data_IF_918036650161
#
_entry.id   IF_918036650161
#
_cell.length_a   1.000
_cell.length_b   1.000
_cell.length_c   1.000
_cell.angle_alpha   90.00
_cell.angle_beta   90.00
_cell.angle_gamma   90.00
#
_symmetry.space_group_name_H-M   'P 1'
#
loop_
_entity.id
_entity.type
_entity.pdbx_description
1 polymer ?
#
# COMPACT_ATOMS: atom_id res chain seq x y z
N UNK A 1 5.56 33.88 -41.88
CA UNK A 1 5.09 34.81 -41.22
C UNK A 1 5.05 33.79 -39.57
N UNK A 2 6.10 34.09 -39.22
CA UNK A 2 6.50 33.96 -37.75
C UNK A 2 5.60 34.43 -36.43
N UNK A 3 4.96 33.94 -36.01
CA UNK A 3 3.97 34.62 -34.90
C UNK A 3 4.72 34.14 -33.79
N UNK A 4 5.84 35.36 -33.47
CA UNK A 4 6.27 35.35 -31.65
C UNK A 4 4.71 35.52 -30.75
N UNK A 5 4.94 35.18 -29.88
CA UNK A 5 3.93 34.65 -28.75
C UNK A 5 5.02 35.37 -28.01
N UNK A 6 4.52 36.54 -27.56
CA UNK A 6 5.39 36.70 -26.17
C UNK A 6 4.51 36.25 -24.72
N UNK A 7 5.85 35.64 -24.09
CA UNK A 7 5.30 35.42 -22.86
C UNK A 7 4.56 35.99 -21.72
N UNK A 8 3.00 36.05 -21.27
CA UNK A 8 2.45 36.96 -21.16
C UNK A 8 3.14 36.32 -19.30
N UNK A 9 3.25 37.79 -18.50
CA UNK A 9 3.72 37.46 -17.10
C UNK A 9 2.26 37.24 -16.16
N UNK A 10 2.12 35.51 -16.08
CA UNK A 10 0.93 35.38 -15.39
C UNK A 10 1.69 35.70 -13.83
N UNK A 11 0.65 36.78 -13.58
CA UNK A 11 0.90 37.07 -11.34
C UNK A 11 0.62 35.90 -11.51
N UNK A 12 1.29 35.42 -10.43
CA UNK A 12 1.35 34.05 -9.09
C UNK A 12 0.20 34.75 -7.86
N UNK A 13 -1.37 34.74 -8.60
CA UNK A 13 -2.03 34.22 -7.86
C UNK A 13 -2.41 33.04 -7.87
N UNK A 14 -1.98 32.61 -6.13
CA UNK A 14 -2.48 31.05 -6.08
C UNK A 14 -4.19 31.04 -6.01
N UNK A 15 -4.70 30.43 -7.01
CA UNK A 15 -6.03 30.30 -7.29
C UNK A 15 -6.15 28.51 -6.27
N UNK A 16 -6.47 28.91 -5.00
CA UNK A 16 -6.81 27.21 -4.76
C UNK A 16 -8.02 26.75 -5.36
N UNK A 17 -7.33 25.54 -6.07
CA UNK A 17 -8.17 24.70 -6.79
C UNK A 17 -9.11 23.59 -6.08
N UNK A 18 -8.64 23.36 -4.90
CA UNK A 18 -9.54 22.77 -4.42
C UNK A 18 -9.14 23.19 -2.75
N UNK A 19 -10.42 23.64 -1.84
CA UNK A 19 -10.55 23.78 -0.68
C UNK A 19 -9.86 22.75 0.46
N UNK A 20 -10.42 21.62 0.11
CA UNK A 20 -9.80 20.39 0.86
C UNK A 20 -8.70 19.90 0.84
N UNK A 21 -7.59 19.98 0.12
CA UNK A 21 -6.49 20.07 -0.78
C UNK A 21 -6.10 21.19 0.05
N UNK A 22 -6.05 22.09 0.39
CA UNK A 22 -5.46 23.65 1.14
C UNK A 22 -5.83 23.22 2.91
N UNK A 23 -6.87 22.81 2.77
CA UNK A 23 -7.30 22.24 4.08
C UNK A 23 -6.21 21.33 4.96
N UNK A 24 -5.75 20.26 4.14
CA UNK A 24 -4.83 18.96 4.41
C UNK A 24 -3.50 19.96 4.90
N UNK A 25 -2.78 20.34 3.01
CA UNK A 25 -2.09 21.34 3.71
C UNK A 25 -1.55 22.17 4.77
N UNK A 26 -2.11 23.02 5.04
CA UNK A 26 -2.31 23.75 6.50
C UNK A 26 -2.05 22.87 7.74
N UNK A 27 -2.50 21.51 7.36
CA UNK A 27 -2.29 21.08 9.08
C UNK A 27 -0.90 20.20 8.90
N UNK A 28 -0.26 20.46 7.74
CA UNK A 28 1.58 20.41 7.20
C UNK A 28 2.09 20.76 8.48
N UNK A 29 2.50 19.79 10.06
CA UNK A 29 3.72 20.37 10.56
C UNK A 29 4.84 20.77 9.66
N UNK A 30 5.37 21.87 10.11
CA UNK A 30 6.89 22.18 9.80
C UNK A 30 8.01 21.48 9.97
N UNK A 31 9.15 21.33 9.22
CA UNK A 31 10.12 20.14 9.49
C UNK A 31 10.65 20.70 9.84
N UNK A 32 11.55 20.37 11.06
CA UNK A 32 12.94 21.05 11.73
C UNK A 32 13.95 20.45 10.98
N UNK A 33 13.71 19.92 8.72
CA UNK A 33 14.97 19.48 8.67
C UNK A 33 14.91 21.32 7.81
N UNK A 34 15.98 21.27 7.43
CA UNK A 34 16.20 22.71 6.05
C UNK A 34 16.77 22.10 5.03
N UNK A 35 17.09 23.28 4.36
CA UNK A 35 17.68 22.90 3.02
C UNK A 35 16.74 22.10 1.58
N UNK A 36 17.83 21.06 1.17
CA UNK A 36 16.85 20.49 0.23
C UNK A 36 15.83 19.69 0.80
N UNK A 37 15.68 19.30 1.64
CA UNK A 37 14.21 18.82 2.34
C UNK A 37 12.92 19.74 2.38
N UNK A 38 13.21 20.35 2.87
CA UNK A 38 12.52 21.51 2.92
C UNK A 38 11.93 22.05 1.78
N UNK A 39 12.86 22.14 0.35
CA UNK A 39 12.84 22.61 -1.33
C UNK A 39 11.62 21.40 -1.06
N UNK A 40 12.28 20.24 -1.35
CA UNK A 40 11.41 18.98 -1.85
C UNK A 40 9.72 19.11 -1.54
N UNK A 41 9.61 19.68 -0.02
CA UNK A 41 8.15 19.78 0.33
C UNK A 41 7.61 20.89 0.02
N UNK A 42 8.17 21.63 -0.24
CA UNK A 42 7.56 23.26 -0.95
C UNK A 42 7.13 22.79 -2.29
N UNK A 43 7.77 22.16 -3.05
CA UNK A 43 7.79 22.25 -4.64
C UNK A 43 6.73 20.95 -4.70
N UNK A 44 6.23 20.13 -4.31
CA UNK A 44 5.37 19.16 -3.38
C UNK A 44 3.97 19.95 -3.35
N UNK A 45 4.14 20.90 -1.87
CA UNK A 45 2.96 21.97 -1.72
C UNK A 45 2.05 22.66 -2.86
N UNK A 46 3.19 23.19 -3.51
CA UNK A 46 3.10 24.05 -4.92
C UNK A 46 1.88 23.19 -5.87
N UNK A 47 2.54 21.82 -6.15
CA UNK A 47 1.97 21.04 -6.89
C UNK A 47 0.56 20.49 -6.85
N UNK A 48 0.63 20.65 -5.24
CA UNK A 48 -0.59 20.15 -4.99
C UNK A 48 -1.96 21.50 -4.82
N UNK A 49 -1.31 22.28 -4.62
CA UNK A 49 -2.59 23.76 -4.86
C UNK A 49 -2.66 23.57 -6.05
N UNK A 50 -2.22 23.73 -7.03
CA UNK A 50 -2.72 23.39 -8.85
C UNK A 50 -3.06 22.01 -9.36
N UNK A 51 -3.65 21.46 -7.95
CA UNK A 51 -4.52 20.26 -8.08
C UNK A 51 -5.66 19.97 -7.56
N UNK A 52 -6.37 19.15 -7.76
CA UNK A 52 -7.69 18.92 -7.47
C UNK A 52 -7.90 17.37 -6.53
N UNK A 53 -8.51 16.85 -5.90
CA UNK A 53 -8.64 16.09 -5.72
C UNK A 53 -9.64 14.73 -6.37
N UNK A 54 -9.55 14.03 -6.76
CA UNK A 54 -9.99 12.84 -7.55
C UNK A 54 -11.35 12.31 -7.55
N UNK A 55 -11.68 12.47 -8.39
CA UNK A 55 -13.68 11.97 -8.57
C UNK A 55 -14.17 10.93 -9.01
N UNK A 56 -15.20 10.10 -9.45
CA UNK A 56 -15.57 9.15 -9.47
C UNK A 56 -15.62 9.42 -11.60
N UNK A 57 -15.75 10.33 -11.79
CA UNK A 57 -15.45 10.93 -13.17
C UNK A 57 -13.96 10.66 -13.99
N UNK A 58 -13.22 10.28 -13.02
CA UNK A 58 -11.76 9.74 -13.06
C UNK A 58 -11.48 8.39 -13.28
N UNK A 59 -11.04 8.14 -14.70
CA UNK A 59 -11.33 6.58 -15.10
C UNK A 59 -10.38 5.68 -13.35
N UNK A 60 -9.57 6.21 -13.14
CA UNK A 60 -8.63 5.28 -12.21
C UNK A 60 -9.58 5.61 -10.98
N UNK A 61 -10.71 6.44 -10.60
CA UNK A 61 -11.11 6.67 -9.10
C UNK A 61 -12.97 6.12 -9.49
N UNK A 62 -13.04 5.94 -10.51
CA UNK A 62 -14.34 5.96 -11.07
C UNK A 62 -15.33 4.95 -9.59
N UNK A 63 -15.03 3.95 -9.33
CA UNK A 63 -15.84 3.06 -7.85
C UNK A 63 -15.17 3.43 -6.87
N UNK A 64 -14.51 4.55 -6.58
CA UNK A 64 -14.08 5.08 -4.72
C UNK A 64 -14.17 6.33 -5.14
N UNK A 65 -15.57 6.54 -4.43
CA UNK A 65 -16.25 8.00 -3.77
C UNK A 65 -15.39 8.40 -2.58
N UNK A 66 -14.63 9.53 -2.92
CA UNK A 66 -14.14 10.36 -2.11
C UNK A 66 -14.48 11.57 -1.24
N UNK A 67 -15.67 11.73 -1.27
CA UNK A 67 -16.73 12.71 -0.38
C UNK A 67 -16.96 11.99 1.01
N UNK A 68 -17.05 11.14 1.59
CA UNK A 68 -16.51 10.45 2.95
C UNK A 68 -15.63 11.29 3.34
N UNK A 69 -14.35 11.30 3.11
CA UNK A 69 -13.37 12.00 3.24
C UNK A 69 -13.47 13.05 3.09
N UNK A 70 -14.05 13.90 2.27
CA UNK A 70 -13.97 15.08 1.97
C UNK A 70 -14.90 16.04 3.15
N UNK A 71 -15.78 15.24 4.24
CA UNK A 71 -16.70 15.69 4.79
C UNK A 71 -15.96 15.91 5.80
N UNK A 72 -14.69 15.50 6.15
CA UNK A 72 -14.00 15.38 7.71
C UNK A 72 -13.15 16.25 7.49
N UNK A 73 -12.89 17.10 8.58
CA UNK A 73 -12.00 17.82 9.09
C UNK A 73 -11.07 17.31 9.63
N UNK A 74 -9.58 17.86 9.17
CA UNK A 74 -8.39 16.89 9.95
C UNK A 74 -7.69 18.26 10.44
N UNK A 75 -6.85 17.68 11.56
CA UNK A 75 -6.43 18.31 12.45
C UNK A 75 -5.14 17.88 12.62
N UNK A 76 -3.73 18.95 12.53
CA UNK A 76 -2.70 18.40 12.78
C UNK A 76 -2.21 17.61 14.19
N UNK A 77 -1.56 16.40 13.69
CA UNK A 77 -1.12 15.35 14.98
C UNK A 77 -0.27 16.10 16.24
N UNK A 78 -0.22 16.51 17.04
CA UNK A 78 0.25 16.06 18.47
C UNK A 78 1.30 15.17 18.85
N UNK A 79 2.59 15.27 19.19
CA UNK A 79 3.52 14.66 19.47
C UNK A 79 2.99 13.39 20.53
N UNK A 80 2.55 12.51 20.04
CA UNK A 80 2.29 11.43 21.29
C UNK A 80 3.37 10.46 21.92
N UNK A 81 3.43 11.23 22.97
CA UNK A 81 4.72 10.82 23.93
C UNK A 81 4.48 9.70 24.64
N UNK A 82 3.39 9.25 25.14
CA UNK A 82 2.94 7.87 26.03
C UNK A 82 2.02 6.61 25.17
N UNK A 83 2.92 6.77 23.84
CA UNK A 83 2.63 5.28 23.28
C UNK A 83 2.91 4.24 23.48
N UNK A 84 2.65 3.03 24.77
CA UNK A 84 2.88 2.03 25.02
C UNK A 84 2.49 0.87 23.59
N UNK A 85 3.70 0.18 22.77
CA UNK A 85 3.31 -1.20 22.27
C UNK A 85 2.49 -2.33 23.21
N UNK A 86 1.50 -2.75 22.74
CA UNK A 86 1.05 -3.98 23.43
C UNK A 86 1.20 -4.99 22.64
N UNK A 87 1.69 -5.94 23.60
CA UNK A 87 1.99 -7.29 22.90
C UNK A 87 1.74 -7.68 21.80
N UNK A 88 0.42 -7.60 21.37
CA UNK A 88 -0.31 -7.96 20.67
C UNK A 88 0.16 -7.73 19.15
N UNK A 89 0.88 -6.17 19.03
CA UNK A 89 1.66 -5.90 17.85
C UNK A 89 3.30 -6.29 17.95
N UNK A 90 3.51 -6.37 18.64
CA UNK A 90 5.30 -7.23 18.39
C UNK A 90 5.07 -8.46 17.84
N UNK A 91 5.31 -8.75 16.67
CA UNK A 91 5.98 -10.17 16.38
C UNK A 91 7.47 -10.86 16.93
N UNK A 92 6.97 -11.55 17.66
CA UNK A 92 8.11 -12.39 18.60
C UNK A 92 9.46 -12.93 17.60
N UNK A 93 9.01 -13.15 16.85
CA UNK A 93 9.98 -14.20 15.54
C UNK A 93 10.84 -12.66 14.63
N UNK A 94 10.31 -11.74 14.87
CA UNK A 94 10.42 -10.58 13.58
C UNK A 94 11.63 -9.98 14.19
N UNK A 95 12.72 -9.40 13.67
CA UNK A 95 13.74 -8.26 13.88
C UNK A 95 14.77 -8.09 13.16
N UNK A 96 14.87 -6.96 12.84
CA UNK A 96 14.86 -5.67 13.33
C UNK A 96 13.74 -5.43 13.57
N UNK A 97 12.77 -4.32 14.04
CA UNK A 97 11.93 -3.40 13.83
C UNK A 97 11.84 -2.05 14.02
N UNK A 98 11.29 -1.37 13.39
CA UNK A 98 11.11 -0.19 13.24
C UNK A 98 9.57 0.55 12.87
N UNK A 99 9.69 1.59 14.29
CA UNK A 99 8.17 1.76 14.35
C UNK A 99 8.01 3.47 14.36
N UNK A 100 7.14 3.70 13.43
CA UNK A 100 6.19 5.00 13.44
C UNK A 100 4.92 5.27 13.81
N UNK A 101 5.29 6.31 14.79
CA UNK A 101 3.48 6.89 15.38
C UNK A 101 3.26 8.14 14.22
N UNK A 102 2.00 7.72 13.93
CA UNK A 102 1.16 9.18 12.89
C UNK A 102 2.31 9.38 12.18
N UNK A 103 3.27 8.48 11.71
CA UNK A 103 4.04 9.16 10.61
C UNK A 103 5.38 9.94 11.03
N UNK A 104 5.61 9.65 12.29
CA UNK A 104 6.90 10.27 13.44
C UNK A 104 7.54 8.97 13.81
N UNK A 105 9.43 9.28 13.69
CA UNK A 105 9.79 8.10 13.87
C UNK A 105 9.77 7.89 15.52
N UNK A 106 9.73 6.51 16.00
CA UNK A 106 9.45 6.39 17.52
C UNK A 106 10.85 5.29 17.84
N UNK A 107 11.87 6.16 18.56
CA UNK A 107 13.14 4.64 18.80
C UNK A 107 12.91 4.41 19.71
N UNK A 108 11.99 5.08 20.74
CA UNK A 108 11.56 4.27 21.95
C UNK A 108 10.47 2.54 21.54
N UNK A 109 9.91 2.57 20.33
CA UNK A 109 9.53 1.39 20.41
C UNK A 109 9.94 0.20 19.08
N UNK A 110 11.31 1.22 18.76
CA UNK A 110 11.86 0.70 17.63
C UNK A 110 12.82 -0.29 18.63
N UNK A 111 13.24 -0.88 17.71
CA UNK A 111 14.49 -2.27 17.87
C UNK A 111 15.60 -2.49 16.10
N UNK A 112 16.45 -1.64 16.72
CA UNK A 112 17.08 -1.13 15.15
C UNK A 112 18.76 -1.64 15.76
N UNK A 113 18.91 -2.48 16.68
CA UNK A 113 19.96 -3.01 17.75
C UNK A 113 20.70 -4.19 16.93
N UNK A 114 22.48 -4.42 16.94
CA UNK A 114 22.65 -5.28 16.18
C UNK A 114 22.47 -5.62 14.59
N UNK A 115 22.43 -4.79 13.79
CA UNK A 115 21.92 -4.87 12.12
C UNK A 115 23.48 -5.93 11.77
N UNK A 116 22.99 -6.26 10.91
CA UNK A 116 24.08 -7.52 10.11
C UNK A 116 25.03 -5.86 9.35
N UNK A 117 26.34 -6.12 9.09
CA UNK A 117 27.26 -5.48 8.15
C UNK A 117 26.60 -5.06 6.70
N UNK A 118 26.67 -4.01 6.14
CA UNK A 118 25.65 -3.81 4.98
C UNK A 118 24.19 -3.57 5.06
N UNK A 119 23.95 -3.68 6.22
CA UNK A 119 22.23 -2.97 6.22
C UNK A 119 21.80 -1.82 7.10
N UNK A 120 21.30 -0.93 6.72
CA UNK A 120 20.79 0.16 7.62
C UNK A 120 19.15 0.31 7.48
N UNK A 121 18.54 0.32 8.91
CA UNK A 121 17.64 0.01 9.23
C UNK A 121 17.26 1.44 10.10
N UNK A 122 16.18 2.49 9.98
CA UNK A 122 16.45 3.36 10.64
C UNK A 122 15.46 4.47 9.76
N UNK A 123 15.32 6.08 10.71
CA UNK A 123 14.94 6.97 9.94
C UNK A 123 15.84 7.62 8.92
N UNK A 124 15.37 8.56 7.99
CA UNK A 124 15.81 9.41 6.86
C UNK A 124 17.71 9.92 7.50
N UNK A 125 17.90 9.45 8.56
CA UNK A 125 19.64 10.14 9.48
C UNK A 125 20.20 8.99 9.37
N UNK A 126 19.94 7.72 8.52
CA UNK A 126 20.51 6.51 8.16
C UNK A 126 21.66 7.24 7.08
N UNK A 127 20.66 7.98 6.23
CA UNK A 127 21.46 8.15 4.80
C UNK A 127 21.70 9.45 4.48
N UNK A 128 22.79 9.44 3.94
CA UNK A 128 23.38 11.29 3.43
C UNK A 128 22.55 11.90 2.60
N UNK A 129 22.80 13.18 2.62
CA UNK A 129 21.86 13.90 1.94
C UNK A 129 21.42 13.70 0.52
N UNK A 130 23.02 13.55 0.36
CA UNK A 130 23.24 12.97 -1.61
C UNK A 130 22.55 12.24 -1.94
N UNK A 131 22.89 10.84 -1.04
CA UNK A 131 21.73 9.48 -1.40
C UNK A 131 20.38 9.95 -1.33
N UNK A 132 19.93 10.62 -0.36
CA UNK A 132 18.21 10.84 0.23
C UNK A 132 17.80 11.84 -1.27
N UNK A 133 18.74 12.63 -1.75
CA UNK A 133 18.06 13.14 -3.08
C UNK A 133 17.97 12.75 -4.29
N UNK A 134 19.12 11.53 -3.99
CA UNK A 134 18.57 10.46 -5.48
C UNK A 134 17.36 9.81 -5.27
N UNK A 135 17.38 9.34 -4.57
CA UNK A 135 16.19 8.26 -4.24
C UNK A 135 14.76 8.85 -4.06
N UNK A 136 14.75 10.01 -3.22
CA UNK A 136 13.73 10.38 -2.75
C UNK A 136 12.53 11.11 -3.53
N UNK A 137 13.26 12.08 -4.60
CA UNK A 137 12.14 12.71 -5.65
C UNK A 137 12.01 12.08 -6.62
N UNK A 138 11.91 10.83 -6.60
CA UNK A 138 10.95 9.99 -7.75
C UNK A 138 10.25 9.64 -7.76
N UNK A 139 9.77 9.73 -8.94
CA UNK A 139 8.76 9.83 -10.03
C UNK A 139 7.96 10.59 -10.73
N UNK A 140 9.12 10.48 -11.90
CA UNK A 140 8.48 11.03 -13.27
C UNK A 140 7.82 10.01 -13.84
N UNK A 141 6.29 10.01 -13.80
CA UNK A 141 5.21 9.23 -14.26
C UNK A 141 4.06 8.54 -12.75
N UNK A 142 5.05 8.85 -12.10
CA UNK A 142 3.60 8.57 -10.74
C UNK A 142 3.34 9.88 -9.68
N UNK A 143 3.14 11.23 -10.37
CA UNK A 143 2.69 12.12 -10.23
C UNK A 143 1.08 12.10 -9.88
N UNK A 144 0.35 11.74 -8.71
CA UNK A 144 -0.83 11.97 -7.90
C UNK A 144 -0.82 12.65 -6.92
N UNK A 145 -2.24 13.38 -6.67
CA UNK A 145 -1.91 14.54 -6.16
C UNK A 145 -2.17 14.10 -4.08
N UNK A 146 -2.25 12.42 -3.85
CA UNK A 146 -1.54 11.94 -2.56
C UNK A 146 -0.40 11.77 -2.74
N UNK A 147 0.16 11.42 -3.41
CA UNK A 147 1.97 11.30 -3.57
C UNK A 147 2.33 12.46 -3.23
N UNK A 148 2.10 13.83 -4.18
CA UNK A 148 2.42 15.08 -4.00
C UNK A 148 1.81 15.39 -1.97
N UNK A 149 0.69 15.53 -1.78
CA UNK A 149 0.49 15.57 -0.47
C UNK A 149 1.18 14.37 0.68
N UNK A 150 1.36 13.66 0.43
CA UNK A 150 2.40 13.22 1.02
C UNK A 150 3.87 13.37 1.47
N UNK A 151 4.24 13.81 0.49
CA UNK A 151 5.40 14.42 -0.17
C UNK A 151 5.54 15.63 0.82
N UNK A 152 4.46 16.71 0.52
CA UNK A 152 4.72 18.08 1.28
C UNK A 152 4.48 18.18 2.33
N UNK A 153 3.68 17.28 3.12
CA UNK A 153 3.77 16.83 4.60
C UNK A 153 4.47 15.81 5.44
N UNK A 154 5.27 15.48 4.34
CA UNK A 154 6.44 14.57 4.86
C UNK A 154 7.43 15.27 6.25
N UNK A 155 7.18 14.50 7.14
CA UNK A 155 8.03 14.59 8.40
C UNK A 155 9.48 13.75 8.86
N UNK A 156 9.09 12.65 8.26
CA UNK A 156 10.00 11.62 8.00
C UNK A 156 10.05 10.10 7.47
N UNK A 157 11.00 9.74 7.77
CA UNK A 157 10.83 8.48 5.84
C UNK A 157 11.48 6.72 6.95
N UNK A 158 10.89 6.07 6.84
CA UNK A 158 11.24 4.90 7.39
C UNK A 158 12.65 4.23 6.10
N UNK A 159 13.60 4.22 6.55
CA UNK A 159 14.44 3.98 5.37
C UNK A 159 15.09 2.09 5.98
N UNK A 160 15.11 1.43 4.58
CA UNK A 160 15.96 0.76 4.16
C UNK A 160 16.55 0.24 3.69
N UNK A 161 17.97 -0.13 4.24
CA UNK A 161 18.82 0.05 2.70
C UNK A 161 20.33 -1.39 2.76
N UNK A 162 20.43 -2.21 1.97
CA UNK A 162 21.00 -3.69 2.05
C UNK A 162 22.07 -3.08 0.66
N UNK A 163 23.16 -3.45 1.64
CA UNK A 163 24.51 -3.53 0.35
C UNK A 163 24.57 -4.16 -0.63
N UNK A 164 25.23 -4.07 -1.53
CA UNK A 164 25.34 -5.16 -2.82
C UNK A 164 26.10 -6.64 -2.05
N UNK A 165 25.46 -7.38 -2.27
CA UNK A 165 25.71 -8.88 -2.41
C UNK A 165 25.20 -9.43 -1.11
N UNK A 166 24.85 -8.60 -0.01
CA UNK A 166 24.24 -8.79 1.04
C UNK A 166 22.63 -9.58 1.39
N UNK A 167 22.89 -10.42 2.32
CA UNK A 167 21.61 -11.57 2.34
C UNK A 167 21.07 -11.08 4.02
N UNK A 168 19.66 -10.57 4.07
CA UNK A 168 19.43 -10.41 5.37
C UNK A 168 18.02 -11.50 5.37
N UNK A 169 18.68 -12.42 6.15
CA UNK A 169 18.18 -13.79 6.52
C UNK A 169 16.82 -13.20 7.44
N UNK A 170 16.88 -12.45 8.66
CA UNK A 170 15.55 -12.22 9.29
C UNK A 170 14.77 -11.12 8.50
N UNK A 171 12.95 -11.10 8.11
CA UNK A 171 12.66 -9.84 7.85
C UNK A 171 12.18 -8.64 8.62
N UNK A 172 12.51 -7.92 8.14
CA UNK A 172 12.48 -6.43 8.75
C UNK A 172 11.30 -5.68 9.10
N UNK A 173 10.43 -5.59 10.16
CA UNK A 173 9.26 -5.04 10.74
C UNK A 173 9.29 -3.61 10.73
N UNK A 174 8.51 -2.98 9.49
CA UNK A 174 7.80 -1.38 9.79
C UNK A 174 6.52 -1.29 10.04
N UNK A 175 6.49 -0.74 11.24
CA UNK A 175 5.07 -1.11 12.21
C UNK A 175 5.08 0.68 11.86
N UNK A 176 3.90 1.09 11.33
CA UNK A 176 3.17 2.16 11.54
C UNK A 176 1.79 2.18 12.14
N UNK A 177 1.87 3.11 12.52
CA UNK A 177 0.70 3.31 14.31
C UNK A 177 -0.02 4.73 13.75
N UNK A 178 -1.23 4.54 13.42
CA UNK A 178 -2.37 5.71 13.41
C UNK A 178 -3.13 5.98 14.70
N UNK A 179 -3.10 6.67 15.52
CA UNK A 179 -3.56 6.89 16.55
C UNK A 179 -4.42 8.48 16.62
N UNK A 180 -5.45 8.26 16.65
CA UNK A 180 -6.37 9.58 16.78
C UNK A 180 -7.06 9.66 18.42
N UNK A 181 -7.01 10.69 18.57
CA UNK A 181 -7.60 11.15 19.74
C UNK A 181 -9.36 11.73 19.38
N UNK A 182 -10.20 12.51 20.39
CA UNK A 182 -10.98 13.24 19.73
C UNK A 182 -11.38 13.91 18.45
N UNK A 183 -10.52 14.13 18.08
CA UNK A 183 -10.19 15.00 17.04
C UNK A 183 -9.56 14.13 15.81
N UNK A 184 -9.77 13.96 14.28
CA UNK A 184 -9.28 13.32 13.53
C UNK A 184 -8.07 14.26 12.99
N UNK A 185 -7.05 13.13 12.24
CA UNK A 185 -5.62 13.31 12.08
C UNK A 185 -5.56 13.23 10.64
N UNK A 186 -4.69 13.72 10.07
CA UNK A 186 -3.94 12.85 9.26
C UNK A 186 -2.48 12.84 9.10
N UNK A 187 -2.16 11.80 8.70
CA UNK A 187 -0.69 10.90 9.05
C UNK A 187 0.28 10.57 7.27
N UNK A 188 1.13 10.64 7.46
CA UNK A 188 1.37 10.83 5.67
C UNK A 188 2.98 10.05 5.91
N UNK A 189 2.79 8.48 6.58
CA UNK A 189 3.55 7.68 6.47
C UNK A 189 4.99 7.74 5.12
N UNK A 190 5.85 7.61 4.93
CA UNK A 190 7.08 7.49 4.04
C UNK A 190 8.01 6.27 4.29
N UNK A 191 7.99 5.66 3.22
CA UNK A 191 8.66 4.14 3.40
C UNK A 191 10.34 3.92 2.35
N UNK A 192 11.09 4.08 2.15
CA UNK A 192 12.27 4.17 0.96
C UNK A 192 13.16 2.95 1.20
N UNK A 193 13.38 1.95 0.59
CA UNK A 193 13.82 0.39 0.27
C UNK A 193 14.72 0.54 -0.50
N UNK A 194 15.85 0.44 -0.56
CA UNK A 194 16.87 -0.10 -1.68
C UNK A 194 17.78 -1.23 -1.11
N UNK A 195 17.38 -2.07 -2.41
CA UNK A 195 17.97 -3.36 -2.50
C UNK A 195 18.93 -3.33 -3.36
N UNK A 196 20.82 -3.05 -2.74
CA UNK A 196 21.56 -3.11 -4.38
C UNK A 196 22.01 -4.49 -4.58
N UNK A 197 22.57 -4.28 -5.74
CA UNK A 197 22.83 -5.46 -6.63
C UNK A 197 23.43 -6.71 -5.98
N UNK A 198 22.62 -7.93 -6.11
CA UNK A 198 22.94 -9.21 -5.58
C UNK A 198 22.49 -9.09 -4.06
N UNK A 199 21.60 -8.11 -3.77
CA UNK A 199 21.33 -8.24 -2.65
C UNK A 199 19.95 -9.04 -2.15
N UNK A 200 19.66 -9.60 -0.93
CA UNK A 200 18.20 -10.36 -0.84
C UNK A 200 17.61 -9.48 0.56
N UNK A 201 16.12 -9.33 0.39
CA UNK A 201 15.46 -8.73 1.99
C UNK A 201 14.01 -9.16 1.72
N UNK A 202 13.29 -9.67 3.63
CA UNK A 202 12.02 -9.32 3.39
C UNK A 202 12.03 -8.44 4.03
N UNK A 203 10.45 -7.82 4.10
CA UNK A 203 10.10 -6.76 4.49
C UNK A 203 8.75 -7.43 5.02
N UNK A 204 8.17 -6.90 6.20
CA UNK A 204 6.73 -6.77 6.99
C UNK A 204 6.58 -5.34 7.21
N UNK A 205 5.37 -4.56 6.15
CA UNK A 205 5.36 -3.26 6.27
C UNK A 205 3.40 -3.69 7.03
N UNK A 206 3.30 -3.05 8.57
CA UNK A 206 2.27 -3.01 8.55
C UNK A 206 1.38 -1.64 9.64
N UNK A 207 0.32 -1.52 8.75
CA UNK A 207 -0.46 -0.58 9.13
C UNK A 207 -1.57 -0.81 10.19
N UNK A 208 -1.75 -0.25 11.21
CA UNK A 208 -2.47 -0.68 12.47
C UNK A 208 -3.20 0.70 13.22
N UNK A 209 -4.43 0.23 13.82
CA UNK A 209 -4.95 1.85 14.77
C UNK A 209 -4.50 1.04 16.04
N UNK A 210 -3.26 2.49 16.76
CA UNK A 210 -3.53 2.24 17.69
C UNK A 210 -4.03 2.13 18.87
N UNK A 211 -4.19 2.00 20.26
CA UNK A 211 -4.80 1.79 21.31
C UNK A 211 -4.88 2.97 22.21
N UNK A 212 -6.15 3.49 22.15
CA UNK A 212 -6.11 4.71 22.91
C UNK A 212 -7.54 4.74 23.80
N UNK A 213 -7.57 5.54 24.96
CA UNK A 213 -8.84 5.49 25.64
C UNK A 213 -10.16 5.57 24.79
N UNK A 214 -10.07 6.45 23.65
CA UNK A 214 -11.29 6.53 22.38
C UNK A 214 -11.17 4.83 21.73
N UNK A 215 -12.70 4.52 21.77
CA UNK A 215 -12.62 3.02 20.98
C UNK A 215 -12.04 3.06 19.36
N UNK A 216 -11.25 2.24 18.73
CA UNK A 216 -10.66 1.94 17.61
C UNK A 216 -11.80 2.18 16.62
N UNK A 217 -12.93 1.97 16.79
CA UNK A 217 -13.81 2.04 15.90
C UNK A 217 -14.14 3.81 15.41
N UNK A 218 -14.11 4.39 16.70
CA UNK A 218 -13.98 5.85 16.70
C UNK A 218 -13.44 7.01 16.30
N UNK A 219 -11.91 6.52 16.31
CA UNK A 219 -11.07 7.30 15.90
C UNK A 219 -10.93 7.30 14.11
N UNK A 220 -11.37 8.09 14.23
CA UNK A 220 -10.95 9.16 12.86
C UNK A 220 -9.60 9.80 12.26
N UNK A 221 -8.77 8.78 11.14
CA UNK A 221 -7.99 9.29 10.44
C UNK A 221 -7.79 9.43 9.03
N UNK A 222 -6.98 9.77 8.65
CA UNK A 222 -6.67 9.66 7.28
C UNK A 222 -4.72 9.15 6.82
N UNK A 223 -4.94 7.60 6.97
CA UNK A 223 -3.52 7.46 6.38
C UNK A 223 -3.29 7.86 5.20
N UNK A 224 -1.95 8.38 4.55
CA UNK A 224 -1.87 8.92 3.07
C UNK A 224 -0.53 8.46 2.98
N UNK A 225 -0.13 7.01 2.81
CA UNK A 225 1.42 6.15 3.20
C UNK A 225 1.86 5.94 1.71
N UNK A 226 3.29 6.32 1.76
CA UNK A 226 4.01 6.07 0.07
C UNK A 226 5.14 5.14 0.69
N UNK A 227 5.55 4.11 -0.24
CA UNK A 227 6.41 3.18 -0.61
C UNK A 227 7.12 3.14 -1.52
N UNK A 228 8.34 3.42 -1.49
CA UNK A 228 8.89 2.94 -2.86
C UNK A 228 10.45 1.83 -2.51
N UNK A 229 10.45 1.43 -3.72
CA UNK A 229 11.16 -0.11 -3.48
C UNK A 229 12.35 -0.39 -5.01
N UNK A 230 13.61 0.08 -4.39
CA UNK A 230 14.19 0.31 -5.40
C UNK A 230 14.80 -1.67 -5.39
N UNK A 231 14.45 -2.47 -6.81
CA UNK A 231 14.90 -3.90 -6.61
C UNK A 231 16.14 -3.77 -7.55
N UNK A 232 17.47 -3.45 -7.56
CA UNK A 232 18.66 -3.49 -8.11
C UNK A 232 19.28 -4.46 -9.21
N UNK A 233 19.98 -5.01 -9.95
CA UNK A 233 20.16 -6.11 -10.53
C UNK A 233 20.27 -7.15 -10.11
N UNK A 234 20.00 -8.00 -10.20
CA UNK A 234 19.61 -9.69 -9.44
C UNK A 234 19.44 -9.54 -7.68
N UNK A 235 18.67 -8.42 -7.86
CA UNK A 235 18.77 -8.43 -5.90
C UNK A 235 17.26 -9.03 -5.96
N UNK A 236 16.71 -9.06 -4.47
CA UNK A 236 15.58 -10.00 -4.27
C UNK A 236 14.79 -9.17 -3.14
N UNK A 237 13.24 -9.01 -3.59
CA UNK A 237 12.82 -8.06 -2.51
C UNK A 237 11.39 -8.78 -2.50
N UNK A 238 10.77 -9.25 -1.06
CA UNK A 238 9.71 -10.08 -0.52
C UNK A 238 9.25 -8.92 -0.01
N UNK A 239 8.05 -8.46 -0.08
CA UNK A 239 7.43 -7.75 0.39
C UNK A 239 5.89 -7.98 1.00
N UNK A 240 5.81 -8.05 2.35
CA UNK A 240 4.35 -8.48 2.95
C UNK A 240 3.61 -6.92 3.76
N UNK A 241 2.71 -6.27 2.89
CA UNK A 241 2.02 -5.27 3.39
C UNK A 241 0.75 -5.14 4.19
N UNK A 242 0.48 -5.06 4.99
CA UNK A 242 -0.53 -5.43 6.31
C UNK A 242 -1.05 -4.54 6.22
N UNK A 243 -2.33 -4.12 6.35
CA UNK A 243 -2.97 -3.29 6.32
C UNK A 243 -4.31 -3.44 7.60
N UNK A 244 -4.37 -3.13 9.08
CA UNK A 244 -5.50 -3.76 10.21
C UNK A 244 -6.06 -2.41 10.31
N UNK A 245 -6.26 -1.66 9.92
CA UNK A 245 -7.45 -0.12 10.32
C UNK A 245 -8.51 -0.45 10.80
N UNK A 246 -8.72 0.50 11.51
CA UNK A 246 -10.40 0.16 12.27
C UNK A 246 -11.46 0.90 11.12
N UNK A 247 -12.40 0.81 11.31
CA UNK A 247 -13.73 1.02 10.81
C UNK A 247 -14.23 2.41 10.17
N UNK A 248 -13.58 3.45 11.14
CA UNK A 248 -13.58 5.24 10.68
C UNK A 248 -12.13 5.36 9.92
N UNK A 249 -11.15 4.53 9.65
CA UNK A 249 -10.21 5.23 9.34
C UNK A 249 -10.15 5.47 7.18
N UNK A 250 -9.32 6.26 7.27
CA UNK A 250 -8.94 6.03 5.80
C UNK A 250 -7.76 6.00 5.21
N UNK A 251 -7.56 5.04 4.46
CA UNK A 251 -6.60 4.66 4.17
C UNK A 251 -6.11 4.77 2.39
N UNK A 252 -5.17 5.89 2.04
CA UNK A 252 -4.27 5.71 0.24
C UNK A 252 -3.49 5.50 0.34
N UNK A 253 -2.57 4.37 0.08
CA UNK A 253 -1.53 4.07 0.33
C UNK A 253 -0.78 3.76 -1.48
N UNK A 254 0.14 4.12 -1.96
CA UNK A 254 0.76 3.95 -2.79
C UNK A 254 2.10 3.00 -2.61
N UNK A 255 2.21 1.98 -3.35
CA UNK A 255 3.80 1.61 -3.31
C UNK A 255 4.32 1.25 -4.80
N UNK A 256 5.36 2.33 -5.07
CA UNK A 256 6.14 2.14 -6.30
C UNK A 256 6.85 1.25 -6.25
N UNK A 257 7.29 0.43 -7.17
CA UNK A 257 8.67 -0.21 -7.85
C UNK A 257 9.37 -0.28 -8.70
N UNK A 258 10.10 -0.18 -8.83
CA UNK A 258 11.67 -0.11 -9.81
C UNK A 258 12.51 -1.33 -9.83
N UNK A 259 12.46 -2.28 -10.72
CA UNK A 259 12.74 -3.71 -11.06
C UNK A 259 14.06 -3.27 -12.15
N UNK A 260 15.41 -3.64 -11.55
CA UNK A 260 16.13 -3.13 -12.86
C UNK A 260 16.74 -4.97 -13.25
N UNK A 261 17.31 -5.21 -14.10
CA UNK A 261 17.45 -6.82 -14.83
C UNK A 261 17.93 -8.37 -13.88
N UNK A 262 17.56 -9.06 -14.25
CA UNK A 262 17.50 -10.04 -12.95
C UNK A 262 16.62 -10.07 -11.88
N UNK A 263 16.11 -9.12 -11.46
CA UNK A 263 15.88 -8.78 -10.51
C UNK A 263 14.50 -9.37 -9.98
N UNK A 264 14.12 -9.68 -8.39
CA UNK A 264 12.71 -10.67 -8.20
C UNK A 264 12.51 -9.65 -6.98
N UNK A 265 11.36 -9.22 -6.97
CA UNK A 265 10.10 -8.85 -6.46
C UNK A 265 8.58 -9.66 -6.02
N UNK A 266 8.14 -9.85 -5.14
CA UNK A 266 7.33 -10.42 -4.08
C UNK A 266 6.51 -9.68 -3.84
N UNK A 267 5.44 -9.36 -3.63
CA UNK A 267 4.48 -8.86 -2.67
C UNK A 267 3.19 -9.80 -2.18
N UNK A 268 3.04 -9.70 -1.08
CA UNK A 268 1.51 -10.35 -0.46
C UNK A 268 1.21 -9.05 0.39
N UNK A 269 -0.45 -8.62 -0.10
CA UNK A 269 -0.96 -7.36 0.09
C UNK A 269 -2.03 -8.21 1.24
N UNK A 270 -2.17 -7.62 2.48
CA UNK A 270 -3.64 -7.92 2.72
C UNK A 270 -4.18 -6.75 3.49
N UNK A 271 -5.45 -6.59 3.03
CA UNK A 271 -6.04 -5.33 3.58
C UNK A 271 -7.47 -5.70 3.91
N UNK A 272 -7.99 -5.45 5.53
CA UNK A 272 -8.70 -5.68 6.37
C UNK A 272 -9.18 -4.65 7.37
N UNK A 273 -10.47 -4.23 6.69
CA UNK A 273 -11.24 -2.99 7.73
C UNK A 273 -11.36 -1.89 6.71
N UNK A 274 -10.85 -0.55 7.71
CA UNK A 274 -10.84 0.94 7.16
C UNK A 274 -12.48 1.09 6.30
N UNK A 275 -12.62 2.27 6.73
CA UNK A 275 -13.51 2.69 5.87
C UNK A 275 -13.62 2.97 4.43
N UNK A 276 -12.75 3.63 4.13
CA UNK A 276 -12.43 3.80 2.63
C UNK A 276 -10.61 2.94 3.04
N UNK A 277 -9.90 1.89 1.83
CA UNK A 277 -8.87 1.44 1.94
C UNK A 277 -8.43 1.34 0.75
N UNK A 278 -7.38 1.84 0.12
CA UNK A 278 -6.98 2.23 -1.34
C UNK A 278 -5.78 1.66 -1.15
N UNK A 279 -5.31 1.29 -2.42
CA UNK A 279 -4.00 0.97 -2.47
C UNK A 279 -3.60 0.37 -3.93
N UNK A 280 -2.67 1.52 -4.56
CA UNK A 280 -2.45 1.82 -5.83
C UNK A 280 -0.62 0.69 -5.62
N UNK A 281 0.01 0.02 -6.06
CA UNK A 281 0.85 -0.91 -6.39
C UNK A 281 1.28 -0.87 -8.13
N UNK A 282 2.65 0.07 -8.24
CA UNK A 282 2.85 0.35 -9.51
C UNK A 282 4.40 -0.40 -9.63
N UNK A 283 4.33 -1.33 -10.59
CA UNK A 283 5.48 -1.98 -10.49
C UNK A 283 6.66 -1.89 -12.16
N UNK A 284 7.53 -0.89 -12.15
CA UNK A 284 8.30 -0.06 -13.20
C UNK A 284 9.76 -1.49 -13.33
N UNK A 285 9.29 -1.94 -15.06
CA UNK A 285 10.41 -2.57 -15.37
C UNK A 285 11.60 -1.97 -15.87
N UNK A 286 12.68 -1.64 -15.31
CA UNK A 286 14.18 -0.97 -16.38
C UNK A 286 14.95 -2.30 -16.81
N UNK A 287 14.42 -3.46 -16.75
CA UNK A 287 15.69 -4.18 -17.35
C UNK A 287 15.05 -5.34 -17.55
N UNK A 288 16.05 -6.18 -18.71
CA UNK A 288 15.29 -7.59 -18.47
C UNK A 288 15.02 -8.44 -17.46
N UNK A 289 14.50 -9.63 -17.89
CA UNK A 289 14.25 -10.86 -17.18
C UNK A 289 14.08 -10.91 -15.48
N UNK A 290 12.92 -9.86 -15.47
CA UNK A 290 12.46 -9.45 -14.37
C UNK A 290 11.20 -10.88 -13.75
N UNK A 291 11.45 -10.94 -12.12
CA UNK A 291 10.32 -11.70 -12.18
C UNK A 291 9.47 -10.78 -10.85
N UNK A 292 7.93 -10.96 -11.15
CA UNK A 292 7.10 -9.71 -10.34
C UNK A 292 5.78 -11.46 -9.97
N UNK A 293 6.06 -11.65 -8.78
CA UNK A 293 4.36 -12.22 -8.18
C UNK A 293 3.79 -11.09 -6.80
N UNK A 294 2.61 -10.74 -7.61
CA UNK A 294 1.92 -10.44 -6.52
C UNK A 294 0.10 -11.45 -6.06
N UNK A 295 0.23 -11.19 -5.12
CA UNK A 295 -0.65 -11.72 -4.04
C UNK A 295 -1.47 -11.25 -3.10
N UNK A 296 -2.77 -10.55 -3.28
CA UNK A 296 -3.24 -9.97 -2.38
C UNK A 296 -4.48 -10.48 -1.70
N UNK A 297 -5.27 -10.13 -0.39
CA UNK A 297 -6.28 -10.76 0.65
C UNK A 297 -6.95 -9.30 0.39
N UNK A 298 -8.31 -8.82 0.24
CA UNK A 298 -8.99 -7.92 0.37
C UNK A 298 -10.27 -8.35 1.37
N UNK A 299 -10.59 -7.99 2.85
CA UNK A 299 -11.68 -8.80 3.24
C UNK A 299 -12.54 -7.39 4.24
N UNK A 300 -13.67 -7.31 3.42
CA UNK A 300 -14.25 -6.06 4.28
C UNK A 300 -15.68 -6.74 4.18
N UNK A 301 -16.36 -5.81 5.26
CA UNK A 301 -17.88 -6.20 5.90
C UNK A 301 -18.41 -4.76 5.60
N UNK A 302 -19.84 -4.63 6.40
CA UNK A 302 -20.22 -3.52 6.74
C UNK A 302 -20.26 -2.42 5.47
N UNK A 303 -20.31 -1.50 5.25
CA UNK A 303 -20.05 -0.45 4.37
C UNK A 303 -18.98 0.27 3.78
N UNK A 304 -18.42 -0.77 4.43
CA UNK A 304 -16.65 -0.34 4.04
C UNK A 304 -16.43 -0.85 2.12
N UNK A 305 -15.25 0.36 1.88
CA UNK A 305 -14.54 0.22 0.25
C UNK A 305 -13.23 0.17 0.30
N UNK A 306 -13.21 -0.94 0.06
CA UNK A 306 -11.51 -1.90 -0.54
C UNK A 306 -11.08 -1.20 -2.18
N UNK A 307 -10.13 -1.27 -2.91
CA UNK A 307 -10.07 -0.78 -3.61
C UNK A 307 -8.51 -1.17 -3.75
N UNK A 308 -8.08 -2.21 -4.50
CA UNK A 308 -6.64 -2.40 -5.04
C UNK A 308 -6.56 -2.41 -6.57
N UNK A 309 -5.64 -1.03 -6.92
CA UNK A 309 -4.96 -0.97 -8.29
C UNK A 309 -3.77 -1.47 -8.27
N UNK A 310 -3.35 -2.15 -9.52
CA UNK A 310 -2.03 -2.62 -9.61
C UNK A 310 -1.93 -2.23 -10.78
N UNK A 311 -0.25 -1.60 -11.29
CA UNK A 311 -0.21 -1.08 -12.49
C UNK A 311 1.40 -2.19 -12.89
N UNK A 312 1.42 -2.80 -13.59
CA UNK A 312 2.65 -3.60 -13.68
C UNK A 312 3.47 -3.21 -15.49
N UNK A 313 4.33 -2.26 -15.29
CA UNK A 313 4.91 -1.92 -16.91
C UNK A 313 6.03 -3.26 -17.32
N UNK A 314 5.58 -3.47 -17.87
CA UNK A 314 7.21 -4.78 -18.59
C UNK A 314 7.35 -4.34 -19.50
N UNK A 315 8.24 -3.36 -19.58
CA UNK A 315 8.99 -3.09 -20.70
C UNK A 315 10.41 -3.45 -21.49
N UNK A 316 10.47 -4.30 -21.03
CA UNK A 316 11.62 -5.00 -21.47
C UNK A 316 11.93 -6.54 -21.46
N UNK A 317 12.54 -7.22 -22.54
CA UNK A 317 12.07 -8.95 -22.97
C UNK A 317 12.21 -9.28 -21.59
N UNK A 318 11.47 -11.06 -21.42
CA UNK A 318 11.76 -12.07 -20.57
C UNK A 318 11.33 -11.43 -19.10
N UNK A 319 10.02 -10.53 -19.12
CA UNK A 319 9.36 -10.18 -18.35
C UNK A 319 8.86 -11.14 -17.93
N UNK A 320 8.30 -12.01 -16.27
CA UNK A 320 7.60 -12.92 -15.97
C UNK A 320 6.78 -12.09 -14.87
N UNK A 321 5.40 -11.99 -14.74
CA UNK A 321 4.26 -11.55 -13.71
C UNK A 321 3.52 -12.62 -13.25
N UNK A 322 2.94 -12.79 -12.53
CA UNK A 322 2.28 -13.60 -11.84
C UNK A 322 1.51 -13.14 -10.81
N UNK A 323 0.33 -12.81 -10.94
CA UNK A 323 -0.60 -12.26 -9.73
C UNK A 323 -1.94 -12.57 -9.56
N UNK A 324 -2.11 -12.77 -8.03
CA UNK A 324 -3.21 -13.21 -7.63
C UNK A 324 -4.03 -12.96 -6.53
N UNK A 325 -5.33 -11.56 -6.64
CA UNK A 325 -5.87 -11.20 -6.05
C UNK A 325 -7.23 -11.53 -5.80
N UNK A 326 -7.41 -11.96 -4.15
CA UNK A 326 -8.62 -12.45 -3.46
C UNK A 326 -9.31 -11.50 -2.57
N UNK A 327 -10.69 -11.41 -2.93
CA UNK A 327 -11.19 -10.65 -2.72
C UNK A 327 -12.86 -11.42 -1.78
N UNK A 328 -13.21 -11.02 -0.45
CA UNK A 328 -14.19 -11.29 0.54
C UNK A 328 -14.92 -10.41 1.16
N UNK A 329 -16.39 -10.37 0.62
CA UNK A 329 -16.89 -8.70 0.56
C UNK A 329 -18.53 -9.47 1.44
N UNK A 330 -18.50 -9.37 2.41
CA UNK A 330 -19.99 -9.22 3.39
C UNK A 330 -20.73 -8.03 3.46
N UNK A 331 -21.93 -8.02 3.74
CA UNK A 331 -22.75 -6.65 4.00
C UNK A 331 -23.36 -6.02 3.06
N UNK A 332 -22.51 -5.09 2.76
CA UNK A 332 -22.90 -3.90 1.81
C UNK A 332 -21.79 -3.40 1.56
N UNK A 333 -20.30 -4.38 1.85
CA UNK A 333 -19.39 -3.14 1.16
C UNK A 333 -19.15 -3.61 -0.09
N UNK A 334 -17.97 -2.92 -0.40
CA UNK A 334 -17.94 -2.26 -1.65
C UNK A 334 -16.33 -2.70 -2.09
N UNK A 335 -16.07 -3.86 -2.78
CA UNK A 335 -14.63 -3.81 -3.19
C UNK A 335 -14.67 -3.76 -4.79
N UNK A 336 -13.11 -2.98 -4.69
CA UNK A 336 -12.57 -2.67 -6.38
C UNK A 336 -11.21 -3.51 -6.66
N UNK A 337 -11.16 -4.28 -7.48
CA UNK A 337 -10.19 -4.70 -8.09
C UNK A 337 -9.72 -4.10 -9.63
N UNK A 338 -8.66 -3.24 -9.59
CA UNK A 338 -8.04 -2.55 -11.42
C UNK A 338 -6.66 -3.71 -11.70
N UNK A 339 -6.75 -4.25 -12.25
CA UNK A 339 -5.09 -4.64 -12.36
C UNK A 339 -4.99 -4.36 -14.01
N UNK A 340 -3.79 -4.21 -13.74
CA UNK A 340 -3.14 -3.24 -15.45
C UNK A 340 -2.11 -3.40 -15.86
N UNK A 341 -1.58 -4.43 -17.12
CA UNK A 341 -0.43 -4.94 -17.42
C UNK A 341 -0.43 -4.43 -19.04
N UNK A 342 1.07 -3.89 -19.22
CA UNK A 342 1.65 -3.06 -19.69
C UNK A 342 2.36 -3.77 -20.64
N UNK A 343 2.66 -3.99 -21.83
CA UNK A 343 3.66 -5.00 -22.58
C UNK A 343 3.77 -4.33 -23.97
N UNK A 344 4.94 -3.28 -24.13
CA UNK A 344 5.18 -2.61 -25.19
C UNK A 344 5.63 -3.04 -26.26
N UNK A 345 6.34 -3.15 -27.10
CA UNK A 345 6.71 -3.81 -28.60
C UNK A 345 8.37 -4.36 -28.36
N UNK A 346 9.29 -3.62 -27.54
CA UNK A 346 10.76 -3.96 -27.17
C UNK A 346 10.10 -5.06 -26.09
N UNK A 347 8.94 -5.73 -25.42
CA UNK A 347 8.91 -6.50 -24.44
C UNK A 347 8.75 -7.74 -24.69
N UNK A 348 8.95 -8.51 -25.99
CA UNK A 348 9.02 -9.69 -26.09
C UNK A 348 9.31 -10.76 -25.32
N UNK A 349 8.95 -11.92 -25.54
CA UNK A 349 9.11 -12.98 -24.75
C UNK A 349 8.85 -12.85 -22.98
N UNK A 350 7.81 -11.99 -23.28
CA UNK A 350 7.27 -11.63 -21.66
C UNK A 350 6.10 -13.01 -21.48
N UNK A 351 6.01 -13.57 -20.22
CA UNK A 351 5.31 -14.43 -19.74
C UNK A 351 4.39 -13.65 -18.25
N UNK A 352 2.67 -12.97 -18.64
CA UNK A 352 2.13 -12.57 -17.58
C UNK A 352 0.65 -13.03 -17.40
N UNK A 353 0.48 -13.09 -16.00
CA UNK A 353 -0.92 -13.99 -15.98
C UNK A 353 -1.59 -13.07 -14.65
N UNK A 354 -2.91 -12.79 -14.66
CA UNK A 354 -3.23 -12.04 -13.69
C UNK A 354 -4.57 -12.95 -13.28
N UNK A 355 -4.85 -13.23 -12.10
CA UNK A 355 -6.18 -13.72 -11.75
C UNK A 355 -6.83 -13.19 -10.45
N UNK A 356 -8.15 -12.68 -10.63
CA UNK A 356 -9.30 -12.20 -9.44
C UNK A 356 -10.04 -12.74 -9.22
N UNK A 357 -10.23 -13.50 -7.66
CA UNK A 357 -11.11 -14.06 -7.69
C UNK A 357 -12.03 -13.89 -6.39
N UNK A 358 -13.19 -13.36 -6.35
CA UNK A 358 -13.86 -12.54 -5.72
C UNK A 358 -15.07 -13.56 -5.02
N UNK A 359 -15.20 -13.49 -3.34
CA UNK A 359 -16.55 -14.60 -2.84
C UNK A 359 -17.50 -12.89 -2.16
N UNK A 360 -18.43 -13.45 -2.49
CA UNK A 360 -19.38 -12.28 -1.87
C UNK A 360 -20.33 -13.21 -0.64
N UNK A 361 -20.25 -12.62 0.15
CA UNK A 361 -21.12 -13.23 1.17
C UNK A 361 -22.55 -12.91 1.44
N UNK A 362 -22.91 -11.60 0.38
CA UNK A 362 -23.88 -11.51 1.25
C UNK A 362 -24.73 -10.73 -0.45
N UNK A 363 -26.05 -10.70 -0.84
CA UNK A 363 -26.90 -10.16 -1.81
C UNK A 363 -26.22 -9.02 -2.14
N UNK A 364 -26.19 -8.04 -1.02
CA UNK A 364 -25.91 -6.33 -0.97
C UNK A 364 -24.82 -6.25 -1.33
N UNK A 365 -23.45 -7.12 -1.32
CA UNK A 365 -21.99 -7.11 -1.22
C UNK A 365 -21.88 -6.26 -2.67
N UNK A 366 -20.78 -5.82 -3.28
CA UNK A 366 -20.37 -5.51 -4.24
C UNK A 366 -18.72 -5.89 -4.75
N UNK A 367 -18.40 -6.26 -6.07
CA UNK A 367 -17.40 -5.80 -6.31
C UNK A 367 -17.36 -5.40 -8.16
N UNK A 368 -16.65 -4.75 -7.74
CA UNK A 368 -15.76 -4.12 -9.35
C UNK A 368 -14.92 -4.36 -9.83
N UNK A 369 -14.58 -5.65 -10.71
CA UNK A 369 -13.16 -5.97 -11.27
C UNK A 369 -13.22 -5.54 -12.70
N UNK A 370 -11.39 -5.05 -12.62
CA UNK A 370 -11.53 -4.83 -14.17
C UNK A 370 -9.75 -4.91 -14.18
N UNK A 371 -9.60 -6.39 -15.04
CA UNK A 371 -8.11 -7.04 -15.18
C UNK A 371 -8.37 -6.43 -17.08
N UNK A 372 -7.26 -5.41 -16.98
CA UNK A 372 -6.54 -5.07 -18.10
C UNK A 372 -5.01 -5.41 -18.57
N UNK A 373 -5.28 -5.86 -19.83
CA UNK A 373 -3.92 -6.28 -20.78
C UNK A 373 -3.91 -5.27 -21.86
N UNK A 374 -3.25 -3.99 -22.12
CA UNK A 374 -2.33 -3.53 -23.09
C UNK A 374 -0.83 -4.16 -23.46
N UNK A 375 -0.94 -4.78 -24.39
CA UNK A 375 -0.07 -5.37 -25.46
C UNK A 375 0.17 -5.29 -26.95
N UNK A 376 1.43 -4.71 -27.17
CA UNK A 376 1.70 -4.54 -28.26
C UNK A 376 2.60 -5.49 -28.85
N UNK A 377 3.93 -6.20 -28.16
CA UNK A 377 4.57 -7.23 -28.33
C UNK A 377 3.76 -8.70 -29.20
N UNK A 378 4.56 -8.90 -29.74
CA UNK A 378 4.06 -10.13 -31.13
C UNK A 378 4.28 -11.54 -30.58
N UNK A 379 5.14 -11.74 -29.64
CA UNK A 379 5.65 -12.75 -29.16
C UNK A 379 5.68 -13.03 -27.37
N UNK A 380 4.41 -13.26 -27.02
CA UNK A 380 3.98 -13.10 -25.65
C UNK A 380 3.02 -14.26 -25.09
N UNK A 381 3.14 -14.13 -23.68
CA UNK A 381 2.18 -15.45 -23.11
C UNK A 381 1.50 -14.55 -22.08
N UNK A 382 0.11 -14.06 -22.21
CA UNK A 382 -0.24 -13.37 -21.10
C UNK A 382 -1.67 -13.45 -21.09
N UNK A 383 -2.15 -13.38 -19.87
CA UNK A 383 -3.24 -13.93 -19.38
C UNK A 383 -4.00 -12.64 -18.55
N UNK A 384 -5.61 -12.94 -18.81
CA UNK A 384 -6.24 -12.71 -16.97
C UNK A 384 -7.41 -13.05 -17.40
N UNK A 385 -7.53 -13.24 -16.05
CA UNK A 385 -9.43 -13.66 -15.40
C UNK A 385 -9.80 -13.10 -14.00
N UNK A 386 -11.37 -13.14 -14.11
CA UNK A 386 -11.98 -12.29 -12.96
C UNK A 386 -12.80 -13.96 -13.06
N UNK A 387 -13.33 -13.81 -11.88
CA UNK A 387 -14.44 -14.96 -11.51
C UNK A 387 -15.42 -14.16 -10.21
N UNK A 388 -16.77 -13.95 -10.23
CA UNK A 388 -17.20 -13.87 -8.92
C UNK A 388 -18.56 -14.83 -8.02
N UNK A 389 -18.31 -15.43 -6.98
CA UNK A 389 -18.80 -16.27 -6.96
C UNK A 389 -19.64 -16.28 -5.13
N UNK A 390 -20.64 -16.85 -5.00
CA UNK A 390 -20.75 -16.76 -3.66
C UNK A 390 -20.85 -18.32 -3.13
N UNK A 391 -20.61 -18.06 -1.73
CA UNK A 391 -20.84 -19.98 -1.57
C UNK A 391 -21.48 -20.56 -1.26
N UNK A 392 -21.60 -21.46 -2.34
CA UNK A 392 -22.36 -22.69 -3.09
C UNK A 392 -23.25 -23.84 -1.81
N UNK A 393 -24.54 -23.82 -2.14
CA UNK A 393 -25.44 -24.39 -0.82
C UNK A 393 -25.14 -25.96 -1.00
N UNK A 394 -24.84 -26.42 -2.24
CA UNK A 394 -24.07 -27.75 -2.22
C UNK A 394 -22.50 -27.75 -1.01
N UNK A 395 -21.70 -27.42 -1.28
CA UNK A 395 -20.62 -27.33 -0.06
C UNK A 395 -20.85 -26.89 0.97
N UNK A 396 -21.73 -26.47 1.42
CA UNK A 396 -22.28 -25.95 2.81
C UNK A 396 -22.99 -27.65 2.92
N UNK A 397 -24.26 -28.13 2.14
CA UNK A 397 -24.76 -29.39 2.39
C UNK A 397 -23.87 -30.60 2.29
N UNK A 398 -22.25 -30.30 1.84
CA UNK A 398 -21.69 -31.24 2.40
C UNK A 398 -21.32 -31.58 3.59
N UNK A 399 -21.08 -30.54 3.89
CA UNK A 399 -19.98 -29.94 4.63
C UNK A 399 -21.37 -30.43 6.29
N UNK A 400 -22.61 -30.15 6.37
CA UNK A 400 -23.38 -30.60 7.03
C UNK A 400 -23.51 -31.80 6.84
N UNK A 401 -23.69 -32.97 6.27
CA UNK A 401 -23.76 -34.19 5.88
C UNK A 401 -22.99 -34.98 6.27
N UNK A 402 -21.60 -33.85 7.33
CA UNK A 402 -20.45 -34.57 7.79
C UNK A 402 -20.85 -34.06 9.46
N UNK A 403 -21.48 -33.84 9.92
CA UNK A 403 -22.66 -33.26 11.34
C UNK A 403 -21.19 -31.76 11.40
N UNK A 404 -21.02 -31.06 10.77
CA UNK A 404 -21.12 -29.85 10.58
C UNK A 404 -21.77 -28.71 10.50
N UNK A 405 -21.91 -27.63 11.92
CA UNK A 405 -23.44 -27.11 11.28
C UNK A 405 -23.13 -26.10 10.33
N UNK A 406 -24.10 -25.57 9.95
CA UNK A 406 -24.36 -24.47 8.58
C UNK A 406 -23.23 -23.41 8.54
N UNK A 407 -23.09 -22.76 10.25
CA UNK A 407 -22.18 -21.28 10.41
C UNK A 407 -20.69 -21.88 10.15
N UNK A 408 -20.84 -23.15 10.86
CA UNK A 408 -19.41 -23.48 11.35
C UNK A 408 -18.78 -24.09 9.87
N UNK A 409 -19.94 -24.56 8.56
CA UNK A 409 -19.36 -24.84 7.39
C UNK A 409 -19.18 -23.59 6.73
N UNK A 410 -20.08 -22.51 6.78
CA UNK A 410 -19.66 -21.29 5.99
C UNK A 410 -18.19 -20.92 6.13
N UNK A 411 -17.69 -20.45 7.73
CA UNK A 411 -16.88 -20.14 8.32
C UNK A 411 -15.31 -20.79 7.38
N UNK A 412 -15.89 -21.79 8.12
CA UNK A 412 -14.43 -23.46 7.17
C UNK A 412 -14.55 -22.85 5.69
N UNK A 413 -15.36 -22.46 5.08
CA UNK A 413 -15.26 -21.98 3.39
C UNK A 413 -14.78 -20.89 3.03
N UNK A 414 -15.04 -19.74 4.00
CA UNK A 414 -14.82 -18.92 4.44
C UNK A 414 -12.91 -18.71 4.59
N UNK A 415 -12.73 -19.10 5.50
CA UNK A 415 -10.93 -19.53 5.82
C UNK A 415 -10.62 -20.10 4.71
N UNK A 416 -11.24 -21.02 3.99
CA UNK A 416 -10.39 -22.09 2.98
C UNK A 416 -9.82 -21.38 2.11
N UNK A 417 -10.95 -19.76 1.82
CA UNK A 417 -10.80 -19.11 0.50
C UNK A 417 -9.33 -18.09 1.00
N UNK A 418 -9.53 -17.43 2.23
CA UNK A 418 -8.56 -16.55 2.39
C UNK A 418 -7.17 -17.34 2.75
N UNK A 419 -7.28 -18.63 3.15
CA UNK A 419 -5.79 -19.39 3.20
C UNK A 419 -5.22 -19.59 2.05
N UNK A 420 -5.68 -19.38 0.68
CA UNK A 420 -4.57 -19.77 -0.38
C UNK A 420 -3.49 -18.03 -0.21
N UNK A 421 -4.04 -17.36 0.47
CA UNK A 421 -3.08 -16.24 0.11
C UNK A 421 -1.99 -16.34 1.79
N UNK A 422 -3.28 -16.33 2.87
CA UNK A 422 -2.50 -16.47 4.02
C UNK A 422 -1.29 -17.35 4.82
N UNK A 423 -1.64 -18.20 4.34
CA UNK A 423 -0.41 -19.26 3.90
C UNK A 423 0.90 -19.00 3.58
N UNK A 424 0.64 -18.51 2.26
CA UNK A 424 1.83 -17.87 1.98
C UNK A 424 2.88 -16.70 2.51
N UNK A 425 2.39 -16.23 3.98
CA UNK A 425 3.01 -15.39 4.95
C UNK A 425 4.07 -16.05 5.65
N UNK A 426 5.03 -16.54 5.38
CA UNK A 426 6.28 -17.30 6.21
C UNK A 426 6.18 -16.82 8.18
N UNK A 427 5.23 -15.86 8.46
CA UNK A 427 5.71 -15.29 9.67
C UNK A 427 4.22 -16.21 10.51
N UNK A 428 4.48 -17.21 11.55
CA UNK A 428 3.35 -17.96 12.05
C UNK A 428 2.19 -17.28 12.95
N UNK A 429 2.81 -16.37 14.13
CA UNK A 429 2.12 -15.43 15.17
C UNK A 429 1.24 -14.39 13.84
N UNK A 430 1.71 -13.98 13.12
CA UNK A 430 1.10 -12.87 12.25
C UNK A 430 -0.31 -13.89 11.16
N UNK A 431 0.31 -14.70 10.74
CA UNK A 431 -0.72 -15.84 9.92
C UNK A 431 -2.26 -15.93 10.63
N UNK A 432 -1.51 -16.90 12.13
CA UNK A 432 -2.77 -17.17 12.98
C UNK A 432 -3.57 -15.69 13.30
N UNK A 433 -2.73 -14.51 13.67
CA UNK A 433 -3.39 -13.55 14.00
C UNK A 433 -4.64 -13.05 12.76
N UNK A 434 -4.61 -13.06 10.98
CA UNK A 434 -4.79 -13.07 10.23
C UNK A 434 -6.06 -13.64 9.71
N UNK A 435 -5.72 -15.24 10.04
CA UNK A 435 -7.23 -15.88 10.11
C UNK A 435 -8.17 -15.67 10.74
N UNK A 436 -7.53 -15.68 12.55
CA UNK A 436 -8.82 -15.47 13.06
C UNK A 436 -9.43 -13.83 12.77
N UNK A 437 -9.14 -12.87 12.57
CA UNK A 437 -9.52 -11.71 12.23
C UNK A 437 -10.34 -11.40 10.67
N UNK A 438 -9.77 -12.84 10.01
CA UNK A 438 -10.90 -12.99 8.75
C UNK A 438 -12.08 -13.42 9.44
N UNK A 439 -11.72 -14.70 10.17
CA UNK A 439 -12.90 -15.43 10.93
C UNK A 439 -14.06 -14.26 11.43
N UNK A 440 -13.38 -13.16 12.32
CA UNK A 440 -14.01 -12.60 13.09
C UNK A 440 -15.21 -10.94 12.20
N UNK A 441 -14.18 -10.83 11.58
CA UNK A 441 -14.88 -10.21 10.51
C UNK A 441 -16.22 -10.46 9.79
N UNK A 442 -16.47 -12.08 9.27
CA UNK A 442 -16.56 -12.48 8.32
C UNK A 442 -17.69 -13.23 9.16
N UNK A 443 -18.15 -12.96 10.59
CA UNK A 443 -19.64 -13.75 11.63
C UNK A 443 -20.26 -12.33 12.00
N UNK A 444 -19.78 -11.33 12.25
CA UNK A 444 -20.86 -9.87 11.80
C UNK A 444 -22.26 -10.23 10.95
#
# INVERSE_FOLDING_TARGET
>A
MTIEVSPSSISDSFLDRDAFLTGLLNQVTASEKDGWFQQLRNDAAKWVHHSVIPNTRDEEWRFTNLLPLKEVTFNNVGIIHELSLQNDFVLPEVSPRLVFVNGVYAPNLSNTENLPSGLKVGNLDVLTDEVAQEYLPQSEGTRDVFTALNTAGLNDVAVVWVSKNVVVENPIHLLFVSVAGESAIISQPRCLVVAESNSQVSLIEEYITGKMPVPQEEQVYFNNSVTEIWVNENAQVSHLRIVLEGDAAFHIGKTAVTQARYSRYSCNAVTVGGKISRHNLEILQTGEQTETTLNGLTVIADKQLADTHSAIALNHPHGISKQLHKCIIGDRAHGVFNGKIFVPKPAQLTDAAQLNRNLLLSSKSRIDTKPQLEITADNVKCAHGATVSQLEDDEIFYLQSRGIDENDARKLLVNAFAAEIINLIPITSLREKLLKTVVTLTNK
#
